data_IF_104163778990
#
_entry.id   IF_104163778990
#
_cell.length_a   1.000
_cell.length_b   1.000
_cell.length_c   1.000
_cell.angle_alpha   90.00
_cell.angle_beta   90.00
_cell.angle_gamma   90.00
#
_symmetry.space_group_name_H-M   'P 1'
#
loop_
_entity.id
_entity.type
_entity.pdbx_description
1 polymer ?
#
# COMPACT_ATOMS: atom_id res chain seq x y z
N UNK A 1 -11.56 4.11 12.21
CA UNK A 1 -10.75 3.70 12.91
C UNK A 1 -9.60 4.35 12.88
N UNK A 2 -8.42 4.63 13.33
CA UNK A 2 -7.16 5.33 13.13
C UNK A 2 -5.96 3.99 12.86
N UNK A 3 -5.90 3.74 12.37
CA UNK A 3 -4.85 2.74 12.11
C UNK A 3 -3.76 2.71 12.35
N UNK A 4 -2.57 3.80 12.92
CA UNK A 4 -1.50 4.27 13.54
C UNK A 4 -2.18 4.04 15.04
N UNK A 5 -2.86 3.98 15.47
CA UNK A 5 -3.05 2.95 16.97
C UNK A 5 -3.37 1.89 17.08
N UNK A 6 -3.28 1.02 15.99
CA UNK A 6 -3.53 -0.35 16.23
C UNK A 6 -1.93 -1.15 16.12
N UNK A 7 -2.30 -1.77 17.77
CA UNK A 7 -1.45 -2.86 18.10
C UNK A 7 -1.75 -3.75 16.86
N UNK A 8 0.20 -4.20 16.04
CA UNK A 8 0.12 -5.41 15.49
C UNK A 8 -0.25 -6.65 16.74
N UNK A 9 -0.86 -7.81 16.08
CA UNK A 9 -1.02 -8.91 16.76
C UNK A 9 -0.31 -10.30 15.75
N UNK A 10 0.78 -9.72 14.88
CA UNK A 10 1.15 -10.80 14.26
C UNK A 10 2.08 -9.90 13.00
N UNK A 11 3.54 -10.50 12.85
CA UNK A 11 4.38 -9.54 12.15
C UNK A 11 4.33 -9.26 11.10
N UNK A 12 3.27 -9.45 10.12
CA UNK A 12 2.51 -9.11 9.09
C UNK A 12 2.21 -8.35 9.19
N UNK A 13 0.85 -8.23 10.22
CA UNK A 13 -0.13 -6.86 10.34
C UNK A 13 1.07 -5.81 10.69
N UNK A 14 2.18 -6.19 11.50
CA UNK A 14 3.29 -5.17 11.83
C UNK A 14 4.10 -4.08 10.94
N UNK A 15 4.64 -5.32 9.91
CA UNK A 15 5.11 -4.49 8.56
C UNK A 15 4.42 -4.40 7.92
N UNK A 16 2.95 -4.40 7.61
CA UNK A 16 1.80 -3.43 6.69
C UNK A 16 1.93 -2.24 7.17
N UNK A 17 1.38 -1.88 9.07
CA UNK A 17 1.61 -1.00 9.77
C UNK A 17 2.93 -0.20 9.57
N UNK A 18 3.92 -0.20 9.54
CA UNK A 18 5.04 -0.04 9.70
C UNK A 18 5.31 0.35 8.03
N UNK A 19 4.86 -0.05 6.78
CA UNK A 19 5.30 0.22 5.83
C UNK A 19 4.51 1.18 5.00
N UNK A 20 2.56 1.10 5.52
CA UNK A 20 1.90 2.01 4.85
C UNK A 20 1.76 3.36 4.65
N UNK A 21 2.54 4.01 5.28
CA UNK A 21 2.69 5.50 5.57
C UNK A 21 3.53 6.15 4.78
N UNK A 22 5.00 5.16 4.47
CA UNK A 22 5.96 5.63 2.91
C UNK A 22 4.95 4.86 1.81
N UNK A 23 4.54 4.42 1.79
CA UNK A 23 3.65 3.70 0.46
C UNK A 23 2.72 4.83 -0.09
N UNK A 24 1.88 5.19 0.65
CA UNK A 24 1.21 6.15 0.73
C UNK A 24 1.28 7.58 0.50
N UNK A 25 2.54 7.92 1.08
CA UNK A 25 3.26 9.62 0.79
C UNK A 25 4.03 9.07 -0.60
N UNK A 26 4.67 7.84 -0.90
CA UNK A 26 5.12 7.64 -2.15
C UNK A 26 4.22 7.84 -3.34
N UNK A 27 3.09 6.87 -2.96
CA UNK A 27 2.13 6.75 -4.53
C UNK A 27 1.18 8.36 -4.53
N UNK A 28 1.46 9.20 -3.64
CA UNK A 28 0.24 10.28 -3.21
C UNK A 28 1.74 10.99 -3.99
N UNK A 29 3.01 11.19 -4.11
CA UNK A 29 4.06 11.90 -4.44
C UNK A 29 3.74 11.80 -5.79
N UNK A 30 4.36 10.45 -6.61
CA UNK A 30 3.86 9.91 -7.52
C UNK A 30 3.16 10.58 -8.33
N UNK A 31 1.77 10.28 -7.91
CA UNK A 31 0.60 10.78 -8.71
C UNK A 31 0.53 12.45 -8.74
N UNK A 32 0.60 13.03 -7.43
CA UNK A 32 1.29 14.77 -7.31
C UNK A 32 2.16 15.17 -9.25
N UNK A 33 3.23 14.35 -9.00
CA UNK A 33 4.38 14.55 -10.05
C UNK A 33 3.81 14.23 -11.24
N UNK A 34 2.99 12.92 -11.57
CA UNK A 34 2.40 12.51 -12.43
C UNK A 34 1.32 13.80 -13.35
N UNK A 35 1.02 14.58 -12.34
CA UNK A 35 -0.39 15.82 -12.64
C UNK A 35 0.31 16.92 -13.39
N UNK A 36 1.66 17.55 -12.30
CA UNK A 36 1.94 18.50 -12.73
C UNK A 36 3.06 18.53 -13.89
N UNK A 37 3.95 17.48 -13.80
CA UNK A 37 4.50 16.83 -14.91
C UNK A 37 4.19 16.34 -16.44
N UNK A 38 3.39 15.11 -16.14
CA UNK A 38 3.11 14.71 -16.64
C UNK A 38 1.65 14.52 -17.56
N UNK A 39 0.97 15.91 -17.48
CA UNK A 39 -0.28 16.18 -17.71
C UNK A 39 -1.40 15.05 -17.97
N UNK A 40 -0.98 13.87 -16.65
CA UNK A 40 -2.35 12.99 -16.41
C UNK A 40 -3.21 13.60 -15.35
N UNK A 41 -4.35 13.16 -15.65
CA UNK A 41 -5.40 13.41 -14.33
C UNK A 41 -4.92 12.54 -13.49
N UNK A 42 -4.92 13.48 -11.99
CA UNK A 42 -5.08 12.56 -10.36
C UNK A 42 -6.30 11.84 -9.87
N UNK A 43 -5.90 10.51 -9.71
CA UNK A 43 -6.69 9.62 -10.12
C UNK A 43 -6.79 9.07 -8.40
N UNK A 44 -7.42 9.59 -6.74
CA UNK A 44 -6.80 8.64 -5.88
C UNK A 44 -7.93 6.68 -5.95
N UNK A 45 -8.21 6.42 -7.28
CA UNK A 45 -8.82 5.17 -6.98
C UNK A 45 -7.21 4.24 -7.58
N UNK A 46 -6.48 4.63 -8.67
CA UNK A 46 -5.03 4.57 -8.86
C UNK A 46 -4.31 4.62 -7.72
N UNK A 47 -4.34 5.96 -7.18
CA UNK A 47 -3.04 5.89 -5.55
C UNK A 47 -3.33 4.33 -4.86
N UNK A 48 -5.14 4.35 -4.58
CA UNK A 48 -5.25 3.42 -3.87
C UNK A 48 -4.70 1.90 -3.82
N UNK A 49 -4.95 1.99 -5.25
CA UNK A 49 -4.38 0.17 -6.33
C UNK A 49 -3.10 0.55 -6.43
N UNK A 50 -2.32 0.92 -6.59
CA UNK A 50 -0.84 1.15 -6.40
C UNK A 50 0.17 0.90 -4.83
N UNK A 51 -0.13 1.71 -3.80
CA UNK A 51 -0.23 1.30 -2.34
C UNK A 51 -0.86 -0.13 -2.22
N UNK A 52 -2.01 -0.89 -2.59
CA UNK A 52 -2.04 -1.85 -2.44
C UNK A 52 -1.08 -3.26 -3.27
N UNK A 53 -0.83 -2.91 -4.73
CA UNK A 53 0.17 -3.74 -4.64
C UNK A 53 1.50 -3.57 -4.27
N UNK A 54 1.86 -2.41 -3.97
CA UNK A 54 3.50 -1.94 -3.43
C UNK A 54 3.13 -2.72 -1.81
N UNK A 55 2.09 -2.99 -0.94
CA UNK A 55 2.07 -3.62 0.25
C UNK A 55 2.25 -5.15 -0.32
N UNK A 56 1.54 -5.31 -1.01
CA UNK A 56 1.80 -7.28 -1.55
C UNK A 56 2.71 -7.47 -2.09
N UNK A 57 3.63 -6.34 -2.96
CA UNK A 57 5.02 -7.15 -3.02
C UNK A 57 5.52 -7.15 -2.21
N UNK A 58 6.08 -6.25 -1.28
CA UNK A 58 6.68 -6.16 0.04
C UNK A 58 6.16 -7.20 1.08
N UNK A 59 5.13 -7.86 1.31
CA UNK A 59 4.33 -9.09 1.55
C UNK A 59 5.17 -10.58 1.08
N UNK A 60 5.12 -10.43 -0.37
CA UNK A 60 5.26 -11.14 -1.05
C UNK A 60 7.03 -11.85 -0.39
N UNK A 61 7.97 -10.41 -0.48
CA UNK A 61 9.40 -10.18 -0.62
C UNK A 61 9.83 -10.79 0.80
N UNK A 62 9.19 -10.39 1.95
CA UNK A 62 9.47 -10.38 3.41
C UNK A 62 8.95 -11.87 3.84
N UNK A 63 7.83 -12.58 3.24
CA UNK A 63 7.27 -13.25 3.44
C UNK A 63 6.70 -14.61 2.63
N UNK A 64 7.77 -15.29 1.73
CA UNK A 64 7.36 -15.52 0.31
C UNK A 64 6.27 -16.78 0.57
N UNK A 65 6.40 -17.23 1.70
CA UNK A 65 5.75 -18.02 2.28
C UNK A 65 4.09 -18.62 2.41
N UNK A 66 4.03 -16.77 2.72
CA UNK A 66 2.17 -16.61 2.39
C UNK A 66 1.76 -16.47 0.83
N UNK A 67 1.22 -17.17 1.10
CA UNK A 67 0.00 -17.67 0.28
C UNK A 67 -1.45 -16.30 0.35
N UNK A 68 -0.81 -15.18 0.42
CA UNK A 68 -1.91 -14.22 -0.15
C UNK A 68 -3.17 -14.53 -1.53
N UNK A 69 -3.99 -14.31 -0.86
CA UNK A 69 -5.16 -14.68 -1.93
C UNK A 69 -6.09 -13.69 -3.18
N UNK A 70 -5.52 -13.78 -4.21
CA UNK A 70 -6.04 -12.91 -4.92
C UNK A 70 -7.22 -12.21 -5.06
N UNK A 71 -7.77 -13.00 -4.51
CA UNK A 71 -9.46 -12.47 -4.34
C UNK A 71 -9.69 -12.61 -2.94
N UNK A 72 -10.41 -11.67 -2.01
CA UNK A 72 -11.00 -11.55 -0.85
C UNK A 72 -12.72 -11.90 -1.46
N UNK A 73 -13.01 -13.21 -1.36
CA UNK A 73 -14.60 -13.02 -1.93
C UNK A 73 -15.28 -12.52 -0.07
N UNK A 74 -15.67 -11.05 -0.03
CA UNK A 74 -16.36 -11.11 0.47
C UNK A 74 -17.71 -11.01 1.10
#
# INVERSE_FOLDING_TARGET
MRWWFMKAHNEVLKTVLQALPICICWNTWKNRCSTKYGNKQSSSKRVKYLVYQDLTLLLHTVFPYLQCPNSWRT
#
